data_IF_964876083249
#
_entry.id   IF_964876083249
#
_cell.length_a   1.000
_cell.length_b   1.000
_cell.length_c   1.000
_cell.angle_alpha   90.00
_cell.angle_beta   90.00
_cell.angle_gamma   90.00
#
_symmetry.space_group_name_H-M   'P 1'
#
loop_
_entity.id
_entity.type
_entity.pdbx_description
1 polymer ?
#
# COMPACT_ATOMS: atom_id res chain seq x y z
N UNK A 1 -16.58 21.99 58.87
CA UNK A 1 -16.70 21.11 59.80
C UNK A 1 -16.28 19.51 58.49
N UNK A 2 -15.89 18.73 59.42
CA UNK A 2 -15.69 17.21 58.42
C UNK A 2 -16.58 16.30 58.51
N UNK A 3 -16.39 14.70 57.56
CA UNK A 3 -17.47 13.72 57.66
C UNK A 3 -18.94 14.00 57.41
N UNK A 4 -19.90 12.72 56.89
CA UNK A 4 -19.59 11.23 56.46
C UNK A 4 -20.82 10.95 56.60
N UNK A 5 -21.19 9.98 55.37
CA UNK A 5 -20.78 9.32 54.49
C UNK A 5 -21.47 8.61 53.32
N UNK A 6 -20.78 8.58 52.00
CA UNK A 6 -20.73 7.23 51.00
C UNK A 6 -21.99 6.38 50.91
N UNK A 7 -22.14 6.22 49.29
CA UNK A 7 -22.79 5.07 48.80
C UNK A 7 -23.79 5.32 48.02
N UNK A 8 -23.74 4.57 46.73
CA UNK A 8 -25.24 4.54 45.62
C UNK A 8 -24.49 4.11 44.19
N UNK A 9 -24.58 2.99 43.76
CA UNK A 9 -23.63 2.62 42.31
C UNK A 9 -24.92 2.66 41.87
N UNK A 10 -25.23 2.79 40.27
CA UNK A 10 -26.15 2.92 39.22
C UNK A 10 -26.30 3.07 38.06
N UNK A 11 -25.27 2.46 37.03
CA UNK A 11 -25.35 2.35 35.79
C UNK A 11 -26.23 2.80 34.74
N UNK A 12 -25.74 3.90 34.25
CA UNK A 12 -25.13 4.65 32.17
C UNK A 12 -26.67 3.80 32.34
N UNK A 13 -27.52 4.60 30.82
CA UNK A 13 -27.79 4.50 29.40
C UNK A 13 -27.46 5.94 28.79
N UNK A 14 -27.15 5.76 27.48
CA UNK A 14 -26.67 6.58 26.59
C UNK A 14 -28.02 7.63 26.15
N UNK A 15 -27.86 9.25 26.07
CA UNK A 15 -28.41 9.74 25.00
C UNK A 15 -29.26 9.72 23.43
N UNK A 16 -30.57 9.74 24.11
CA UNK A 16 -31.07 10.04 23.11
C UNK A 16 -30.45 10.71 21.88
N UNK A 17 -30.35 11.31 20.51
CA UNK A 17 -30.17 12.06 19.45
C UNK A 17 -30.00 11.48 18.09
N UNK A 18 -31.50 12.31 17.78
CA UNK A 18 -32.18 12.51 16.30
C UNK A 18 -31.11 12.56 15.25
N UNK A 19 -31.26 11.78 14.11
CA UNK A 19 -32.32 12.36 13.17
C UNK A 19 -32.78 10.32 12.43
N UNK A 20 -34.08 10.42 12.41
CA UNK A 20 -34.51 10.28 10.54
C UNK A 20 -34.88 8.77 10.89
N UNK A 21 -36.04 8.34 11.49
CA UNK A 21 -37.06 7.16 11.13
C UNK A 21 -38.40 7.69 11.21
N UNK A 22 -39.61 7.95 9.59
CA UNK A 22 -41.10 8.29 10.12
C UNK A 22 -41.41 6.80 10.32
N UNK A 23 -41.75 6.23 11.61
CA UNK A 23 -42.69 5.35 11.86
C UNK A 23 -43.51 5.58 12.44
N UNK A 24 -44.89 4.80 11.67
CA UNK A 24 -46.23 4.91 11.60
C UNK A 24 -46.80 3.79 13.01
N UNK A 25 -47.03 4.12 14.20
CA UNK A 25 -48.07 3.32 15.41
C UNK A 25 -49.33 2.76 14.82
N UNK A 26 -49.84 1.95 15.41
CA UNK A 26 -49.50 0.97 16.18
C UNK A 26 -50.25 -0.47 16.22
N UNK A 27 -49.22 -1.70 16.80
CA UNK A 27 -50.24 -2.68 17.50
C UNK A 27 -51.67 -3.12 16.65
N UNK A 28 -51.64 -4.37 16.34
CA UNK A 28 -51.83 -5.53 16.05
C UNK A 28 -50.99 -6.79 16.41
N UNK A 29 -50.77 -7.55 16.90
CA UNK A 29 -51.30 -8.53 17.10
C UNK A 29 -51.62 -9.76 15.84
N UNK A 30 -50.80 -10.75 16.21
CA UNK A 30 -50.41 -12.52 15.79
C UNK A 30 -51.11 -12.54 14.01
N UNK A 31 -50.35 -13.69 13.52
CA UNK A 31 -50.54 -14.82 12.50
C UNK A 31 -50.68 -14.11 11.14
N UNK A 32 -49.13 -14.59 11.08
CA UNK A 32 -49.02 -14.91 9.81
C UNK A 32 -47.58 -16.19 9.71
N UNK A 33 -47.82 -16.98 8.97
CA UNK A 33 -46.64 -17.95 8.97
C UNK A 33 -45.50 -17.67 7.40
N UNK A 34 -45.09 -18.17 7.92
CA UNK A 34 -44.25 -18.24 6.49
C UNK A 34 -44.44 -18.27 4.84
N UNK A 35 -43.50 -17.86 4.21
CA UNK A 35 -43.06 -18.52 2.89
C UNK A 35 -41.52 -18.03 2.75
N UNK A 36 -40.50 -18.76 2.66
CA UNK A 36 -39.11 -18.46 2.41
C UNK A 36 -38.82 -16.96 1.75
N UNK A 37 -38.09 -16.19 2.37
CA UNK A 37 -36.90 -15.32 1.38
C UNK A 37 -35.64 -15.95 1.21
N UNK A 38 -36.17 -16.55 -0.53
CA UNK A 38 -35.01 -17.59 -0.52
C UNK A 38 -33.71 -17.01 -0.70
N UNK A 39 -32.13 -17.33 0.06
CA UNK A 39 -31.66 -16.68 0.06
C UNK A 39 -30.69 -17.17 -1.51
N UNK A 40 -30.72 -16.07 -2.25
CA UNK A 40 -30.48 -15.69 -3.85
C UNK A 40 -29.18 -16.40 -4.03
N UNK A 41 -29.02 -17.81 -4.75
CA UNK A 41 -28.18 -18.63 -4.54
C UNK A 41 -26.95 -18.08 -4.65
N UNK A 42 -26.00 -18.14 -3.92
CA UNK A 42 -24.17 -17.62 -3.45
C UNK A 42 -23.98 -18.04 -4.58
N UNK A 43 -23.24 -16.91 -5.49
CA UNK A 43 -22.86 -16.72 -6.84
C UNK A 43 -21.89 -17.85 -6.69
N UNK A 44 -21.16 -19.32 -7.34
CA UNK A 44 -20.51 -19.76 -7.87
C UNK A 44 -19.66 -19.31 -8.00
N UNK A 45 -19.11 -17.82 -8.51
CA UNK A 45 -17.76 -17.15 -8.93
C UNK A 45 -17.71 -17.29 -7.42
N UNK A 46 -18.12 -16.41 -6.15
CA UNK A 46 -17.65 -16.27 -5.43
C UNK A 46 -16.76 -16.99 -4.67
N UNK A 47 -17.05 -18.21 -4.63
CA UNK A 47 -16.87 -19.60 -4.13
C UNK A 47 -15.09 -19.79 -4.80
N UNK A 48 -15.19 -19.82 -5.61
CA UNK A 48 -13.91 -20.21 -6.41
C UNK A 48 -12.89 -18.81 -6.35
N UNK A 49 -13.67 -17.48 -5.91
CA UNK A 49 -13.01 -16.49 -5.73
C UNK A 49 -12.17 -16.53 -4.51
N UNK A 50 -12.67 -17.12 -3.37
CA UNK A 50 -12.83 -17.33 -1.91
C UNK A 50 -11.50 -18.50 -1.95
N UNK A 51 -11.70 -19.75 -2.45
CA UNK A 51 -10.76 -20.69 -2.82
C UNK A 51 -9.54 -20.22 -3.29
N UNK A 52 -9.44 -19.41 -4.69
CA UNK A 52 -8.54 -18.86 -4.94
C UNK A 52 -7.30 -18.09 -4.12
N UNK A 53 -8.00 -17.10 -3.54
CA UNK A 53 -7.82 -16.15 -2.51
C UNK A 53 -7.07 -16.73 -1.07
N UNK A 54 -7.52 -18.16 -0.86
CA UNK A 54 -6.85 -18.91 0.10
C UNK A 54 -5.53 -19.67 0.06
N UNK A 55 -5.67 -20.32 -1.62
CA UNK A 55 -4.39 -20.73 -2.14
C UNK A 55 -3.12 -20.20 -2.28
N UNK A 56 -3.74 -18.69 -2.55
CA UNK A 56 -2.22 -17.61 -2.67
C UNK A 56 -2.02 -16.74 -1.77
N UNK A 57 -3.24 -16.25 -0.64
CA UNK A 57 -3.16 -15.71 0.08
C UNK A 57 -1.52 -15.00 0.80
N UNK A 58 -0.73 -16.09 0.50
CA UNK A 58 0.71 -15.74 1.35
C UNK A 58 1.50 -15.15 -0.02
N UNK A 59 1.30 -15.04 -1.21
CA UNK A 59 1.89 -14.86 -1.93
C UNK A 59 1.75 -13.25 -2.29
N UNK A 60 0.04 -13.06 -2.14
CA UNK A 60 -0.55 -11.35 -2.00
C UNK A 60 -0.15 -11.01 -0.22
N UNK A 61 0.24 -11.53 0.41
CA UNK A 61 1.19 -10.68 1.50
C UNK A 61 2.28 -11.10 1.49
N UNK A 62 3.07 -11.48 0.78
CA UNK A 62 4.53 -11.11 -0.07
C UNK A 62 4.47 -10.11 -1.08
N UNK A 63 3.66 -9.76 -1.78
CA UNK A 63 3.54 -8.73 -2.91
C UNK A 63 3.23 -7.28 -2.25
N UNK A 64 2.31 -7.29 -0.98
CA UNK A 64 2.09 -6.26 -0.21
C UNK A 64 3.07 -5.73 0.60
N UNK A 65 3.74 -6.84 1.54
CA UNK A 65 4.99 -6.67 1.79
C UNK A 65 5.71 -5.56 1.26
N UNK A 66 6.32 -6.01 -0.10
CA UNK A 66 7.28 -5.77 -0.70
C UNK A 66 6.59 -4.17 -1.56
N UNK A 67 5.24 -3.87 -1.68
CA UNK A 67 4.53 -2.69 -2.15
C UNK A 67 4.88 -2.09 -0.84
N UNK A 68 4.88 -2.42 0.17
CA UNK A 68 4.88 -1.33 1.56
C UNK A 68 6.43 -0.74 1.48
N UNK A 69 7.50 -1.56 1.84
CA UNK A 69 8.84 -1.58 1.31
C UNK A 69 8.97 -0.56 0.55
N UNK A 70 8.42 -0.81 -0.49
CA UNK A 70 8.51 0.56 -2.24
C UNK A 70 8.28 1.70 -1.85
N UNK A 71 7.22 1.73 -0.84
CA UNK A 71 6.40 3.66 -0.68
C UNK A 71 7.34 3.95 0.63
N UNK A 72 7.84 3.31 1.59
CA UNK A 72 8.77 3.86 2.90
C UNK A 72 10.08 4.31 1.97
N UNK A 73 10.66 3.19 0.97
CA UNK A 73 11.60 3.93 0.45
C UNK A 73 11.95 5.17 -0.53
N UNK A 74 10.10 5.43 -1.17
CA UNK A 74 9.80 6.46 -1.94
C UNK A 74 9.81 7.63 -1.31
N UNK A 75 9.72 7.38 -0.05
CA UNK A 75 9.01 8.82 0.74
C UNK A 75 10.72 9.24 1.10
N UNK A 76 11.41 8.38 1.70
CA UNK A 76 13.16 8.62 1.99
C UNK A 76 13.88 9.13 0.67
N UNK A 77 13.27 8.93 -0.50
CA UNK A 77 14.07 9.40 -1.46
C UNK A 77 13.31 10.43 -2.07
N UNK A 78 12.30 11.13 -1.45
CA UNK A 78 11.79 12.35 -2.02
C UNK A 78 12.22 13.33 -0.99
N UNK A 79 12.18 13.27 0.24
CA UNK A 79 13.04 13.79 1.68
C UNK A 79 14.18 14.40 0.95
N UNK A 80 15.39 13.34 1.03
CA UNK A 80 16.51 13.41 0.48
C UNK A 80 17.04 14.16 -0.73
N UNK A 81 15.49 14.11 -1.84
CA UNK A 81 16.05 14.69 -3.27
C UNK A 81 15.87 16.26 -2.92
N UNK A 82 14.68 16.70 -2.10
CA UNK A 82 14.10 17.78 -1.84
C UNK A 82 15.36 19.07 -0.72
N UNK A 83 16.27 17.92 -0.15
CA UNK A 83 17.12 18.51 0.61
C UNK A 83 18.86 18.58 -0.51
N UNK A 84 18.59 17.68 -1.38
CA UNK A 84 19.58 17.75 -2.12
C UNK A 84 19.34 18.71 -3.11
N UNK A 85 18.14 19.25 -3.41
CA UNK A 85 17.79 20.85 -4.20
C UNK A 85 18.64 22.30 -3.41
N UNK A 86 18.60 22.40 -2.41
CA UNK A 86 18.96 23.25 -1.76
C UNK A 86 20.46 23.15 -1.87
N UNK A 87 21.30 22.21 -1.42
CA UNK A 87 22.78 21.72 -1.93
C UNK A 87 23.31 22.02 -2.89
N UNK A 88 22.51 21.62 -4.05
CA UNK A 88 22.61 21.97 -5.06
C UNK A 88 22.57 23.57 -5.94
N UNK A 89 21.73 24.41 -5.07
CA UNK A 89 21.38 25.92 -5.28
C UNK A 89 22.56 26.83 -4.11
N UNK A 90 23.15 25.89 -3.20
CA UNK A 90 24.05 26.55 -2.48
C UNK A 90 25.68 26.06 -3.06
N UNK A 91 25.83 24.95 -3.19
CA UNK A 91 27.05 25.23 -3.97
C UNK A 91 27.21 25.71 -5.66
N UNK A 92 26.17 26.49 -6.10
CA UNK A 92 25.84 26.93 -7.02
C UNK A 92 26.65 28.15 -6.93
N UNK A 93 25.92 28.67 -5.82
CA UNK A 93 26.12 30.24 -5.35
C UNK A 93 27.45 30.33 -5.13
N UNK A 94 27.93 29.58 -4.44
CA UNK A 94 29.66 29.16 -3.82
C UNK A 94 30.13 29.06 -4.71
N UNK A 95 29.77 28.85 -6.12
CA UNK A 95 30.49 28.86 -7.36
C UNK A 95 31.45 27.62 -7.66
N UNK A 96 31.64 26.80 -6.49
CA UNK A 96 32.72 25.17 -6.27
C UNK A 96 32.14 24.70 -7.65
N UNK A 97 33.05 24.74 -8.26
CA UNK A 97 33.49 23.88 -9.48
C UNK A 97 33.51 22.52 -9.68
N UNK A 98 34.40 22.18 -8.36
CA UNK A 98 34.52 20.89 -7.92
C UNK A 98 33.78 19.81 -7.77
N UNK A 99 33.23 20.23 -6.64
CA UNK A 99 31.76 19.39 -5.73
C UNK A 99 31.04 19.40 -6.69
N UNK A 100 30.66 20.42 -7.54
CA UNK A 100 29.59 20.32 -8.98
C UNK A 100 30.50 19.53 -10.33
N UNK A 101 31.26 18.93 -10.18
CA UNK A 101 32.09 18.33 -10.92
C UNK A 101 31.86 16.28 -10.62
N UNK A 102 32.02 16.53 -9.05
CA UNK A 102 31.67 15.18 -8.79
C UNK A 102 30.49 14.57 -8.90
N UNK A 103 29.14 16.07 -8.71
CA UNK A 103 28.10 15.47 -8.29
C UNK A 103 27.25 14.97 -10.26
N UNK A 104 28.37 15.72 -10.62
CA UNK A 104 27.67 15.04 -12.37
C UNK A 104 27.90 13.98 -12.41
N UNK A 105 29.24 12.94 -11.59
CA UNK A 105 29.29 11.81 -11.27
C UNK A 105 28.10 11.03 -11.33
N UNK A 106 27.70 11.21 -10.05
CA UNK A 106 26.65 10.39 -8.99
C UNK A 106 25.05 10.66 -9.96
N UNK A 107 25.05 11.85 -10.57
CA UNK A 107 23.92 12.59 -11.22
C UNK A 107 23.55 11.16 -12.64
N UNK A 108 24.70 10.97 -12.94
CA UNK A 108 24.76 10.08 -14.60
C UNK A 108 24.25 8.36 -13.56
N UNK A 109 24.79 8.24 -12.48
CA UNK A 109 24.63 6.73 -11.93
C UNK A 109 23.26 6.99 -11.61
N UNK A 110 22.49 7.93 -10.79
CA UNK A 110 21.03 8.22 -10.73
C UNK A 110 20.06 8.17 -11.87
N UNK A 111 20.58 9.13 -13.34
CA UNK A 111 20.34 8.63 -14.70
C UNK A 111 19.97 7.26 -15.07
N UNK A 112 20.64 6.24 -14.75
CA UNK A 112 20.84 4.50 -15.64
C UNK A 112 20.24 3.86 -14.44
N UNK A 113 20.00 4.31 -12.71
CA UNK A 113 18.82 3.70 -11.78
C UNK A 113 17.60 4.17 -12.27
N UNK A 114 17.29 5.47 -12.41
CA UNK A 114 16.04 5.63 -13.10
C UNK A 114 15.55 4.69 -14.38
N UNK A 115 16.37 4.46 -14.97
CA UNK A 115 16.12 4.01 -16.87
C UNK A 115 15.81 2.27 -16.05
N UNK A 116 16.77 1.37 -15.66
CA UNK A 116 16.73 0.12 -14.98
C UNK A 116 14.96 -0.09 -14.40
N UNK A 117 14.83 0.95 -13.30
CA UNK A 117 13.88 0.90 -12.78
C UNK A 117 12.32 1.19 -12.91
N UNK A 118 12.25 1.85 -14.33
CA UNK A 118 11.87 1.69 -15.42
C UNK A 118 11.31 0.93 -15.69
N UNK A 119 12.35 -0.12 -16.62
CA UNK A 119 12.16 -1.23 -17.23
C UNK A 119 11.41 -1.99 -16.21
N UNK A 120 12.31 -2.19 -14.88
CA UNK A 120 11.58 -3.12 -13.76
C UNK A 120 9.84 -2.72 -13.90
N UNK A 121 9.65 -1.75 -13.75
CA UNK A 121 8.74 -1.29 -13.41
C UNK A 121 7.31 -1.61 -14.84
N UNK A 122 7.69 -1.90 -15.70
CA UNK A 122 7.10 -1.92 -17.35
C UNK A 122 7.18 -3.75 -17.00
N UNK A 123 8.34 -4.21 -16.51
CA UNK A 123 7.96 -6.16 -16.61
C UNK A 123 7.51 -6.32 -15.63
N UNK A 124 6.97 -5.57 -14.36
CA UNK A 124 6.13 -5.78 -13.35
C UNK A 124 4.40 -5.26 -14.06
N UNK A 125 4.28 -4.93 -14.40
CA UNK A 125 3.08 -4.03 -15.49
C UNK A 125 2.78 -5.52 -15.75
N UNK A 126 3.48 -5.87 -17.09
CA UNK A 126 3.49 -6.86 -17.97
C UNK A 126 3.22 -8.55 -16.92
N UNK A 127 3.82 -8.81 -16.37
CA UNK A 127 3.71 -9.77 -15.30
C UNK A 127 2.21 -9.87 -14.79
N UNK A 128 1.98 -8.65 -13.95
CA UNK A 128 0.45 -8.68 -13.37
C UNK A 128 -0.63 -9.03 -14.53
N UNK A 129 -0.81 -8.02 -15.38
CA UNK A 129 -1.67 -8.66 -16.62
C UNK A 129 -1.37 -10.17 -16.62
N UNK A 130 -0.26 -10.74 -17.23
CA UNK A 130 -0.45 -12.37 -17.83
C UNK A 130 -0.68 -12.79 -16.12
N UNK A 131 -0.32 -12.81 -15.56
CA UNK A 131 -1.25 -13.49 -14.02
C UNK A 131 -2.34 -13.05 -13.90
N UNK A 132 -3.33 -11.53 -13.63
CA UNK A 132 -4.61 -12.00 -13.78
C UNK A 132 -5.48 -12.52 -15.09
N UNK A 133 -4.95 -12.87 -16.35
CA UNK A 133 -4.95 -13.35 -17.33
C UNK A 133 -5.12 -15.02 -16.98
N UNK A 134 -4.09 -15.27 -16.39
CA UNK A 134 -4.12 -16.59 -15.91
C UNK A 134 -5.06 -17.17 -14.60
N UNK A 135 -4.94 -16.30 -13.86
CA UNK A 135 -5.96 -16.29 -12.38
C UNK A 135 -7.67 -16.56 -12.98
N UNK A 136 -8.02 -15.65 -14.44
CA UNK A 136 -9.11 -15.48 -14.93
C UNK A 136 -9.75 -16.54 -15.54
N UNK A 137 -8.68 -17.34 -16.68
CA UNK A 137 -8.90 -18.29 -17.09
C UNK A 137 -8.39 -19.87 -16.77
N UNK A 138 -7.88 -20.05 -15.47
CA UNK A 138 -7.50 -21.04 -14.59
C UNK A 138 -6.53 -21.89 -15.56
N UNK A 139 -5.57 -21.37 -16.18
CA UNK A 139 -4.36 -21.94 -17.03
C UNK A 139 -3.59 -22.87 -16.04
N UNK A 140 -3.08 -22.38 -15.08
CA UNK A 140 -2.03 -23.86 -14.30
C UNK A 140 -1.07 -22.66 -13.74
N UNK A 141 -0.70 -22.11 -14.24
CA UNK A 141 0.86 -21.10 -14.54
C UNK A 141 0.75 -19.98 -13.16
N UNK A 142 -0.35 -20.10 -12.57
CA UNK A 142 -0.59 -18.64 -11.68
C UNK A 142 0.31 -18.84 -10.81
N UNK A 143 1.01 -19.77 -10.06
CA UNK A 143 2.07 -19.94 -9.19
C UNK A 143 3.25 -19.44 -9.91
N UNK A 144 3.63 -19.74 -10.99
CA UNK A 144 5.06 -19.59 -11.92
C UNK A 144 4.73 -17.52 -12.21
N UNK A 145 3.68 -17.11 -12.44
CA UNK A 145 3.75 -15.93 -12.73
C UNK A 145 3.12 -14.94 -11.52
N UNK A 146 2.83 -15.72 -10.24
CA UNK A 146 2.93 -14.75 -9.20
C UNK A 146 4.97 -15.35 -8.57
N UNK A 147 5.66 -15.97 -8.63
CA UNK A 147 6.75 -16.26 -8.37
C UNK A 147 7.85 -14.71 -9.50
N UNK A 148 7.29 -15.03 -10.68
CA UNK A 148 8.13 -14.12 -11.28
C UNK A 148 7.76 -12.55 -10.74
N UNK A 149 6.35 -12.42 -10.93
CA UNK A 149 5.95 -11.04 -10.00
C UNK A 149 6.77 -10.50 -8.98
N UNK A 150 6.68 -11.63 -7.88
CA UNK A 150 7.87 -11.74 -6.53
C UNK A 150 8.93 -11.16 -6.78
N UNK A 151 9.80 -11.64 -7.41
CA UNK A 151 10.71 -11.48 -8.35
C UNK A 151 11.18 -9.77 -8.77
N UNK A 152 10.33 -9.95 -9.95
CA UNK A 152 10.44 -8.23 -10.26
C UNK A 152 10.10 -7.28 -9.46
N UNK A 153 9.02 -7.70 -8.27
CA UNK A 153 9.15 -6.85 -7.48
C UNK A 153 10.46 -6.33 -5.74
N UNK A 154 11.13 -7.24 -5.54
CA UNK A 154 12.16 -7.50 -4.55
C UNK A 154 13.41 -6.28 -5.90
N UNK A 155 13.52 -6.91 -7.21
CA UNK A 155 14.60 -6.70 -8.08
C UNK A 155 14.49 -4.70 -8.08
N UNK A 156 12.98 -4.25 -8.08
CA UNK A 156 12.31 -2.67 -8.19
C UNK A 156 12.95 -1.92 -6.44
N UNK A 157 13.24 -2.68 -5.38
CA UNK A 157 13.04 -2.57 -4.05
C UNK A 157 14.26 -2.43 -3.88
N UNK A 158 15.38 -3.54 -3.93
CA UNK A 158 16.67 -3.34 -4.52
C UNK A 158 17.36 -2.60 -5.16
N UNK A 159 16.97 -2.18 -6.19
CA UNK A 159 17.31 -0.93 -7.01
C UNK A 159 16.68 0.28 -6.60
N UNK A 160 15.97 0.36 -5.74
CA UNK A 160 15.50 2.13 -5.09
C UNK A 160 16.52 1.72 -4.02
N UNK A 161 16.69 0.99 -3.18
CA UNK A 161 17.90 0.93 -1.83
C UNK A 161 19.25 1.66 -2.86
N UNK A 162 19.88 1.13 -3.86
CA UNK A 162 21.05 1.40 -5.05
C UNK A 162 20.54 2.68 -5.19
N UNK A 163 19.40 3.32 -5.54
CA UNK A 163 19.04 4.71 -5.85
C UNK A 163 19.81 5.66 -4.78
N UNK A 164 18.55 4.87 -3.32
CA UNK A 164 19.05 6.08 -2.10
C UNK A 164 20.37 6.12 -1.86
N UNK A 165 21.05 5.29 -1.81
CA UNK A 165 22.75 5.51 -1.29
C UNK A 165 22.96 6.70 -2.31
N UNK A 166 22.88 6.41 -3.44
CA UNK A 166 23.30 7.55 -4.17
C UNK A 166 22.84 8.62 -4.30
N UNK A 167 21.71 8.45 -3.93
CA UNK A 167 21.16 9.78 -3.36
C UNK A 167 22.10 10.70 -2.14
N UNK A 168 22.43 9.93 -1.18
CA UNK A 168 23.26 10.46 0.33
C UNK A 168 24.73 10.54 0.06
N UNK A 169 25.09 9.87 -1.13
CA UNK A 169 26.23 9.87 -1.75
C UNK A 169 26.49 11.16 -2.05
N UNK A 170 25.60 11.96 -2.93
CA UNK A 170 25.10 13.28 -3.59
C UNK A 170 25.14 14.38 -3.00
N UNK A 171 24.56 14.05 -1.46
CA UNK A 171 24.30 14.92 -0.77
C UNK A 171 26.16 15.30 0.16
N UNK A 172 26.37 14.09 0.25
CA UNK A 172 27.90 14.30 0.88
C UNK A 172 28.79 14.99 0.59
N UNK A 173 28.61 14.78 -0.88
CA UNK A 173 29.48 15.92 -2.29
C UNK A 173 28.89 17.27 -2.50
N UNK A 174 28.20 17.44 -1.90
CA UNK A 174 26.98 18.77 -1.77
C UNK A 174 27.33 19.70 -0.50
N UNK A 175 27.76 18.90 0.84
CA UNK A 175 27.74 19.60 2.37
C UNK A 175 29.59 19.79 2.35
#
# INVERSE_FOLDING_TARGET
MKKEMVAGIGVVMLMGGTVGTTSVSAQAAEQAAHPNTEAKPANPQAGKRLEFLNQYAYQFHQLNALRSERLELKEQIVDKRDHLVDLIIAAKKIGNKTLLKQAKGVKRQLKTLNAELKALSTEAHNEKQVLKEAVKNHTGIETEQFNKLLSTNRKINEKLKEKDIEIDRMIDILN
#
